data_IF_294962117572
#
_entry.id   IF_294962117572
#
_cell.length_a   1.000
_cell.length_b   1.000
_cell.length_c   1.000
_cell.angle_alpha   90.00
_cell.angle_beta   90.00
_cell.angle_gamma   90.00
#
_symmetry.space_group_name_H-M   'P 1'
#
loop_
_entity.id
_entity.type
_entity.pdbx_description
1 polymer ?
#
# COMPACT_ATOMS: atom_id res chain seq x y z
N UNK A 1 17.39 4.87 -12.63
CA UNK A 1 16.82 3.71 -13.13
C UNK A 1 15.75 3.86 -14.01
N UNK A 2 15.65 3.49 -15.24
CA UNK A 2 14.65 3.02 -15.94
C UNK A 2 13.42 2.65 -15.61
N UNK A 3 11.55 3.08 -15.86
CA UNK A 3 10.78 2.71 -15.55
C UNK A 3 10.61 1.22 -16.24
N UNK A 4 9.35 0.47 -15.73
CA UNK A 4 9.34 -0.69 -16.30
C UNK A 4 7.85 -0.50 -16.85
N UNK A 5 7.89 -1.52 -17.74
CA UNK A 5 6.22 -1.44 -18.05
C UNK A 5 5.31 -2.39 -17.05
N UNK A 6 4.82 -1.42 -16.50
CA UNK A 6 3.84 -1.92 -15.22
C UNK A 6 2.71 -2.86 -15.77
N UNK A 7 2.28 -4.37 -15.10
CA UNK A 7 1.30 -5.07 -15.62
C UNK A 7 0.42 -4.47 -14.60
N UNK A 8 -0.77 -4.10 -15.09
CA UNK A 8 -2.06 -3.68 -14.80
C UNK A 8 -3.36 -4.54 -14.90
N UNK A 9 -4.60 -3.91 -14.49
CA UNK A 9 -5.81 -4.18 -14.93
C UNK A 9 -6.63 -2.84 -14.89
N UNK A 10 -7.71 -3.06 -15.63
CA UNK A 10 -8.64 -1.49 -15.38
C UNK A 10 -9.95 -1.63 -15.59
N UNK A 11 -11.02 -1.08 -14.82
CA UNK A 11 -12.58 -0.96 -14.95
C UNK A 11 -13.37 -0.08 -14.21
N UNK A 12 -14.14 -0.08 -14.74
CA UNK A 12 -15.55 1.12 -14.67
C UNK A 12 -15.03 2.14 -15.43
N UNK A 13 -15.28 3.54 -14.94
CA UNK A 13 -15.70 4.63 -15.80
C UNK A 13 -15.61 5.97 -14.63
N UNK A 14 -15.08 7.23 -15.17
CA UNK A 14 -15.34 8.42 -14.47
C UNK A 14 -13.44 8.89 -13.92
N UNK A 15 -13.74 9.95 -12.71
CA UNK A 15 -12.37 9.80 -12.68
C UNK A 15 -11.50 8.51 -12.20
N UNK A 16 -10.27 8.85 -12.36
CA UNK A 16 -9.33 7.93 -12.33
C UNK A 16 -8.68 7.43 -11.20
N UNK A 17 -8.32 6.76 -10.77
CA UNK A 17 -7.76 5.87 -9.24
C UNK A 17 -6.97 4.67 -9.78
N UNK A 18 -5.98 5.14 -8.84
CA UNK A 18 -4.24 4.07 -9.04
C UNK A 18 -4.11 3.64 -7.98
N UNK A 19 -4.77 1.95 -7.84
CA UNK A 19 -4.31 1.42 -6.70
C UNK A 19 -3.11 0.62 -6.50
N UNK A 20 -2.18 1.10 -5.32
CA UNK A 20 -1.14 0.66 -5.05
C UNK A 20 -0.85 -0.05 -4.20
N UNK A 21 -0.28 -1.57 -4.30
CA UNK A 21 -0.45 -2.53 -3.05
C UNK A 21 0.94 -2.64 -2.96
N UNK A 22 0.56 -3.34 -1.29
CA UNK A 22 2.31 -3.45 -0.12
C UNK A 22 3.00 -4.43 -0.56
N UNK A 23 3.82 -4.65 0.16
CA UNK A 23 5.22 -5.52 0.07
C UNK A 23 4.42 -7.27 -0.29
N UNK A 24 5.18 -8.19 -1.44
CA UNK A 24 4.67 -9.04 -1.68
C UNK A 24 3.20 -9.33 -1.91
N UNK A 25 2.29 -8.39 -2.16
CA UNK A 25 1.03 -8.63 -2.86
C UNK A 25 1.18 -8.20 -4.23
N UNK A 26 -0.01 -8.26 -4.70
CA UNK A 26 -0.23 -8.34 -6.53
C UNK A 26 -1.49 -7.40 -6.56
N UNK A 27 -1.78 -6.93 -8.09
CA UNK A 27 -2.77 -5.81 -7.96
C UNK A 27 -4.38 -6.73 -8.00
N UNK A 28 -4.38 -7.79 -7.58
CA UNK A 28 -5.55 -8.93 -7.59
C UNK A 28 -5.96 -8.45 -5.74
N UNK A 29 -5.01 -8.23 -5.37
CA UNK A 29 -5.41 -7.28 -3.92
C UNK A 29 -6.85 -6.62 -3.56
N UNK A 30 -6.90 -6.26 -4.77
CA UNK A 30 -7.80 -4.34 -4.97
C UNK A 30 -8.95 -4.70 -5.65
N UNK A 31 -9.41 -6.57 -6.23
CA UNK A 31 -10.36 -6.97 -6.68
C UNK A 31 -11.83 -6.78 -6.19
N UNK A 32 -11.51 -7.31 -4.68
CA UNK A 32 -12.86 -6.94 -4.38
C UNK A 32 -13.59 -5.29 -3.34
N UNK A 33 -12.07 -4.61 -3.37
CA UNK A 33 -12.18 -3.55 -3.05
C UNK A 33 -12.82 -2.45 -3.52
N UNK A 34 -12.15 -3.08 -5.33
CA UNK A 34 -12.82 -1.72 -6.56
C UNK A 34 -14.36 -2.73 -7.35
N UNK A 35 -14.93 -3.42 -6.98
CA UNK A 35 -16.50 -3.83 -6.95
C UNK A 35 -17.15 -2.69 -6.28
N UNK A 36 -16.88 -1.77 -5.39
CA UNK A 36 -17.28 -0.74 -4.61
C UNK A 36 -16.93 0.59 -4.66
N UNK A 37 -16.07 0.88 -6.23
CA UNK A 37 -15.75 2.13 -6.74
C UNK A 37 -16.00 1.72 -8.47
N UNK A 38 -15.77 0.80 -9.24
CA UNK A 38 -15.83 0.94 -10.36
C UNK A 38 -17.32 1.63 -10.93
N UNK A 39 -18.51 1.90 -10.15
CA UNK A 39 -19.71 2.74 -10.80
C UNK A 39 -19.53 3.94 -10.78
N UNK A 40 -18.37 4.26 -10.11
CA UNK A 40 -18.72 5.86 -10.08
C UNK A 40 -16.88 6.15 -10.69
N UNK A 41 -15.45 5.56 -10.64
CA UNK A 41 -14.12 5.85 -11.31
C UNK A 41 -14.11 4.80 -12.16
N UNK A 42 -12.84 5.47 -12.49
CA UNK A 42 -12.12 4.33 -13.46
C UNK A 42 -10.61 3.51 -13.09
N UNK A 43 -10.93 2.60 -11.93
CA UNK A 43 -10.07 1.89 -11.64
C UNK A 43 -8.71 1.40 -12.16
N UNK A 44 -7.50 1.39 -11.84
CA UNK A 44 -6.31 1.19 -11.98
C UNK A 44 -5.44 0.50 -11.09
N UNK A 45 -5.45 -1.11 -10.95
CA UNK A 45 -4.27 -1.50 -10.40
C UNK A 45 -3.22 -2.02 -10.95
N UNK A 46 -2.17 -1.85 -10.37
CA UNK A 46 -1.07 -2.79 -10.74
C UNK A 46 -0.33 -3.11 -10.29
N UNK A 47 0.77 -4.41 -10.54
CA UNK A 47 1.68 -4.93 -10.13
C UNK A 47 2.88 -3.90 -9.76
N UNK A 48 3.66 -4.04 -8.70
CA UNK A 48 4.72 -3.20 -8.48
C UNK A 48 5.94 -4.23 -9.32
N UNK A 49 6.98 -2.97 -9.55
CA UNK A 49 8.22 -4.17 -10.13
C UNK A 49 8.38 -5.54 -9.47
N UNK A 50 8.83 -6.61 -10.12
CA UNK A 50 9.01 -7.66 -9.96
C UNK A 50 7.85 -8.32 -8.74
N UNK A 51 7.07 -7.63 -8.96
CA UNK A 51 5.47 -8.43 -8.26
C UNK A 51 4.59 -8.59 -9.54
N UNK A 52 3.84 -9.98 -9.18
CA UNK A 52 2.84 -10.25 -9.96
C UNK A 52 3.63 -10.99 -11.68
N UNK A 53 3.07 -9.95 -12.29
CA UNK A 53 3.18 -9.87 -13.57
C UNK A 53 4.35 -8.76 -13.95
N UNK A 54 4.48 -7.75 -13.52
CA UNK A 54 6.11 -6.85 -13.59
C UNK A 54 6.82 -6.81 -13.64
N UNK A 55 7.52 -6.67 -14.94
CA UNK A 55 8.92 -6.83 -14.65
C UNK A 55 9.85 -6.54 -13.33
N UNK A 56 10.89 -7.29 -13.15
CA UNK A 56 11.71 -7.23 -12.07
C UNK A 56 12.69 -6.13 -12.10
N UNK A 57 13.19 -5.48 -13.22
CA UNK A 57 14.08 -4.17 -13.69
C UNK A 57 15.34 -4.48 -12.87
N UNK A 58 16.21 -3.70 -12.58
CA UNK A 58 17.63 -3.58 -12.48
C UNK A 58 17.79 -3.16 -10.55
N UNK A 59 18.09 -3.99 -9.79
CA UNK A 59 18.24 -3.39 -8.25
C UNK A 59 19.52 -2.89 -8.03
N UNK A 60 19.42 -2.08 -6.84
CA UNK A 60 18.68 -1.89 -6.25
C UNK A 60 18.10 -0.81 -6.56
N UNK A 61 16.38 -0.97 -5.42
CA UNK A 61 15.13 0.00 -5.58
C UNK A 61 15.36 0.83 -4.63
N UNK A 62 14.98 2.05 -4.90
CA UNK A 62 14.48 3.16 -4.08
C UNK A 62 12.58 3.40 -4.19
N UNK A 63 12.39 4.24 -2.85
CA UNK A 63 11.10 4.56 -3.25
C UNK A 63 10.73 5.21 -4.37
N UNK A 64 11.60 6.07 -4.81
CA UNK A 64 11.80 7.00 -5.95
C UNK A 64 11.74 6.09 -7.34
N UNK A 65 11.79 4.76 -7.47
CA UNK A 65 12.29 4.47 -8.39
C UNK A 65 10.67 3.76 -8.27
N UNK A 66 10.14 3.85 -7.26
CA UNK A 66 8.44 2.76 -7.28
C UNK A 66 7.80 3.96 -8.09
N UNK A 67 8.29 5.47 -7.62
CA UNK A 67 7.32 6.80 -7.43
C UNK A 67 7.31 6.85 -9.58
N UNK A 68 8.75 6.57 -9.85
CA UNK A 68 9.16 6.65 -11.60
C UNK A 68 7.97 5.70 -12.19
N UNK A 69 8.30 4.62 -11.71
CA UNK A 69 6.75 3.51 -12.11
C UNK A 69 5.64 3.60 -12.18
N UNK A 70 5.12 4.22 -11.19
CA UNK A 70 3.85 4.90 -11.37
C UNK A 70 3.70 6.47 -12.15
N UNK A 71 4.12 7.02 -12.26
CA UNK A 71 4.30 7.89 -13.20
C UNK A 71 4.36 7.58 -14.56
N UNK A 72 5.07 6.77 -15.01
CA UNK A 72 5.57 6.37 -16.17
C UNK A 72 4.20 5.01 -16.89
N UNK A 73 3.27 4.56 -15.72
CA UNK A 73 2.18 3.99 -16.08
C UNK A 73 1.41 4.99 -16.10
N UNK A 74 0.47 6.05 -15.65
CA UNK A 74 0.29 7.28 -15.55
C UNK A 74 0.39 7.69 -16.77
N UNK A 75 1.42 7.79 -17.17
CA UNK A 75 1.67 8.70 -18.37
C UNK A 75 1.47 7.69 -20.17
N UNK A 76 1.61 6.15 -19.71
CA UNK A 76 1.30 5.33 -20.64
C UNK A 76 -0.27 5.28 -20.76
N UNK A 77 -0.99 5.60 -19.58
CA UNK A 77 -2.57 5.51 -19.51
C UNK A 77 -3.18 6.86 -19.76
N UNK A 78 -2.38 8.30 -20.15
CA UNK A 78 -2.68 9.49 -20.40
C UNK A 78 -3.63 10.37 -19.65
N UNK A 79 -3.72 9.97 -18.44
CA UNK A 79 -4.10 9.90 -16.97
C UNK A 79 -3.95 11.11 -16.82
N UNK A 80 -4.49 12.26 -17.14
CA UNK A 80 -3.89 14.15 -16.77
C UNK A 80 -4.30 14.11 -15.42
N UNK A 81 -4.68 13.60 -14.41
CA UNK A 81 -4.98 13.68 -12.92
C UNK A 81 -5.59 12.48 -12.26
N UNK A 82 -5.07 11.99 -11.52
CA UNK A 82 -5.53 11.01 -10.64
C UNK A 82 -5.90 10.82 -8.98
N UNK A 83 -6.84 9.85 -8.43
CA UNK A 83 -6.74 9.34 -6.62
C UNK A 83 -5.48 8.85 -7.07
N UNK A 84 -5.36 8.37 -5.85
CA UNK A 84 -4.02 7.36 -5.25
C UNK A 84 -4.71 6.58 -3.97
N UNK A 85 -4.87 5.24 -4.28
CA UNK A 85 -5.26 4.91 -3.16
C UNK A 85 -3.94 3.61 -2.91
N UNK A 86 -3.38 3.75 -1.69
CA UNK A 86 -2.18 2.69 -1.53
C UNK A 86 -2.35 1.82 -0.13
N UNK A 87 -1.73 0.70 -0.56
CA UNK A 87 -1.74 -0.04 1.23
C UNK A 87 -0.06 -0.26 1.87
N UNK A 88 -0.37 0.08 2.64
CA UNK A 88 1.26 -0.61 3.04
C UNK A 88 2.33 0.52 2.62
N UNK A 89 3.27 -0.64 1.83
CA UNK A 89 4.42 0.38 1.54
C UNK A 89 3.68 1.11 0.25
N UNK A 90 2.80 0.76 -0.50
CA UNK A 90 1.83 1.58 -1.41
C UNK A 90 1.47 3.49 -0.94
N UNK A 91 0.92 2.88 0.66
CA UNK A 91 0.58 4.06 1.20
C UNK A 91 2.26 5.28 1.48
N UNK A 92 2.99 4.59 1.56
CA UNK A 92 4.27 5.37 1.20
C UNK A 92 4.69 5.85 -0.39
N UNK A 93 4.53 5.23 -1.24
CA UNK A 93 4.13 5.41 -3.04
C UNK A 93 3.70 6.62 -3.02
N UNK A 94 2.29 6.57 -2.63
CA UNK A 94 1.44 7.41 -2.98
C UNK A 94 1.62 9.04 -2.35
N UNK A 95 1.95 9.73 -1.53
CA UNK A 95 2.72 10.56 -0.96
C UNK A 95 3.64 10.91 -1.42
N UNK A 96 4.70 10.20 -1.39
CA UNK A 96 5.98 10.77 -2.38
C UNK A 96 5.79 11.06 -3.66
N UNK A 97 4.84 10.43 -4.42
CA UNK A 97 4.60 10.51 -5.46
C UNK A 97 3.50 12.26 -5.76
N UNK A 98 2.55 12.03 -4.65
CA UNK A 98 2.01 13.49 -4.47
C UNK A 98 3.56 14.65 -4.19
N UNK A 99 3.98 14.93 -3.46
CA UNK A 99 5.22 15.13 -3.37
C UNK A 99 6.28 15.30 -5.09
N UNK A 100 6.93 14.80 -5.38
CA UNK A 100 7.08 15.15 -6.92
C UNK A 100 6.09 15.38 -7.96
N UNK A 101 5.01 15.30 -7.85
CA UNK A 101 3.78 15.25 -8.80
C UNK A 101 2.46 15.89 -8.44
N UNK A 102 2.68 16.97 -7.86
CA UNK A 102 1.66 17.71 -6.83
C UNK A 102 -0.12 17.98 -7.96
N UNK A 103 0.27 18.31 -8.90
CA UNK A 103 -0.88 18.87 -10.19
C UNK A 103 -1.15 17.69 -10.64
N UNK A 104 -0.63 16.45 -10.64
CA UNK A 104 -1.78 15.19 -11.16
C UNK A 104 -2.22 14.17 -10.26
N UNK A 105 -2.15 14.85 -9.06
CA UNK A 105 -2.85 14.20 -7.75
C UNK A 105 -4.01 15.00 -7.11
N UNK A 106 -5.25 14.48 -7.57
CA UNK A 106 -6.41 14.86 -7.27
C UNK A 106 -6.49 14.63 -5.12
N UNK A 107 -6.57 13.24 -4.84
CA UNK A 107 -6.50 12.96 -3.44
C UNK A 107 -6.01 11.78 -3.28
N UNK A 108 -5.32 11.30 -1.56
CA UNK A 108 -4.65 10.12 -1.29
C UNK A 108 -5.37 9.37 -0.64
N UNK A 109 -5.64 8.05 -0.29
CA UNK A 109 -6.03 7.63 0.47
C UNK A 109 -4.56 6.55 1.06
N UNK A 110 -4.55 6.65 2.40
CA UNK A 110 -2.97 6.54 2.59
C UNK A 110 -3.70 4.74 3.69
N UNK A 111 -3.27 3.67 3.91
CA UNK A 111 -4.21 2.55 3.58
C UNK A 111 -2.97 1.49 4.78
N UNK A 112 -3.34 1.37 6.17
CA UNK A 112 -2.48 0.93 7.16
C UNK A 112 -0.69 1.09 6.56
N UNK A 113 -0.45 2.56 6.67
CA UNK A 113 0.80 2.57 6.31
C UNK A 113 1.52 3.38 7.74
N UNK A 114 3.25 3.37 7.40
CA UNK A 114 3.47 4.10 9.34
C UNK A 114 4.57 4.81 8.41
N UNK A 115 4.26 6.20 9.80
CA UNK A 115 5.25 6.96 9.36
C UNK A 115 5.71 7.28 10.70
N UNK A 116 6.91 8.34 11.51
CA UNK A 116 6.84 8.91 12.92
C UNK A 116 7.12 7.72 13.79
N UNK A 117 7.65 6.26 13.21
CA UNK A 117 8.64 5.54 14.26
C UNK A 117 9.35 6.19 15.11
N UNK A 118 9.27 5.04 16.24
CA UNK A 118 10.47 5.66 16.84
C UNK A 118 11.48 5.05 16.40
N UNK A 119 12.51 5.10 17.20
CA UNK A 119 14.03 4.54 16.86
C UNK A 119 13.64 2.89 17.25
N UNK A 120 13.27 2.20 18.53
CA UNK A 120 12.46 1.47 18.19
C UNK A 120 11.94 0.22 17.81
N UNK A 121 10.54 1.02 17.35
CA UNK A 121 9.62 0.68 16.35
C UNK A 121 10.58 0.56 14.96
N UNK A 122 11.50 1.29 14.78
CA UNK A 122 12.15 1.09 13.59
C UNK A 122 13.07 -0.51 13.22
N UNK A 123 14.07 -0.01 14.71
CA UNK A 123 15.05 -1.77 15.11
C UNK A 123 14.20 -2.86 14.77
N UNK A 124 12.86 -2.96 15.12
CA UNK A 124 12.32 -3.73 15.00
C UNK A 124 11.80 -4.73 13.83
N UNK A 125 11.39 -3.69 12.80
CA UNK A 125 11.28 -3.68 11.73
C UNK A 125 12.85 -4.21 10.75
N UNK A 126 13.47 -3.76 10.74
CA UNK A 126 15.14 -3.68 10.83
C UNK A 126 15.47 -5.19 10.55
N UNK A 127 15.37 -5.74 11.73
CA UNK A 127 15.92 -7.06 12.95
C UNK A 127 15.01 -7.92 12.24
N UNK A 128 13.93 -7.60 11.46
CA UNK A 128 12.98 -8.51 10.38
C UNK A 128 13.23 -8.79 9.01
N UNK A 129 14.03 -7.78 8.61
CA UNK A 129 15.00 -8.08 7.12
C UNK A 129 16.12 -8.71 7.42
N UNK A 130 17.23 -8.32 8.64
CA UNK A 130 17.99 -8.90 8.63
C UNK A 130 17.95 -10.47 8.80
N UNK A 131 16.48 -10.86 9.71
CA UNK A 131 16.04 -12.36 10.08
C UNK A 131 16.06 -12.84 8.56
N UNK A 132 15.28 -12.02 7.45
CA UNK A 132 14.72 -12.86 6.47
C UNK A 132 16.08 -13.57 5.50
N UNK A 133 16.69 -12.16 5.75
CA UNK A 133 18.31 -12.06 5.01
C UNK A 133 18.77 -12.85 5.45
N UNK A 134 19.29 -13.60 6.28
CA UNK A 134 19.69 -14.71 6.96
C UNK A 134 19.86 -15.75 6.78
N UNK A 135 18.42 -16.18 7.50
CA UNK A 135 17.58 -17.52 7.64
C UNK A 135 16.53 -17.66 6.22
N UNK A 136 16.50 -16.66 5.32
CA UNK A 136 15.15 -17.24 3.79
C UNK A 136 13.83 -16.44 4.50
N UNK A 137 13.09 -16.31 3.65
CA UNK A 137 11.70 -15.47 4.11
C UNK A 137 10.93 -16.62 4.75
N UNK A 138 10.65 -17.77 4.05
CA UNK A 138 9.58 -18.65 5.13
C UNK A 138 9.76 -18.83 6.22
N UNK A 139 10.82 -18.99 7.12
CA UNK A 139 10.48 -19.27 8.25
C UNK A 139 9.61 -17.91 9.24
N UNK A 140 9.76 -16.58 8.05
CA UNK A 140 9.10 -15.65 8.75
C UNK A 140 7.18 -15.28 8.95
N UNK A 141 6.67 -16.44 8.02
CA UNK A 141 6.06 -16.40 7.51
C UNK A 141 3.98 -16.63 9.09
N UNK A 142 5.09 -17.30 9.03
CA UNK A 142 3.93 -17.16 11.00
C UNK A 142 3.72 -16.50 11.28
N UNK A 143 4.95 -15.54 11.82
CA UNK A 143 5.14 -14.06 12.25
C UNK A 143 4.22 -12.79 11.43
N UNK A 144 4.53 -12.91 10.03
CA UNK A 144 3.63 -11.86 9.19
C UNK A 144 2.27 -12.58 9.23
N UNK A 145 1.99 -13.60 9.25
CA UNK A 145 0.23 -14.45 9.19
C UNK A 145 -0.41 -13.98 10.50
N UNK A 146 0.49 -13.84 11.83
CA UNK A 146 -0.09 -12.96 12.90
C UNK A 146 -0.46 -11.80 13.54
N UNK A 147 0.89 -11.07 12.34
CA UNK A 147 0.93 -9.68 12.50
C UNK A 147 -0.15 -8.99 11.29
N UNK A 148 -0.66 -9.63 10.02
CA UNK A 148 -1.61 -9.57 9.19
C UNK A 148 -3.01 -9.39 9.60
N UNK A 149 -3.35 -11.07 9.86
CA UNK A 149 -4.30 -11.59 10.06
C UNK A 149 -5.45 -11.11 11.63
N UNK A 150 -6.66 -11.27 11.92
CA UNK A 150 -7.32 -11.80 13.28
C UNK A 150 -7.34 -13.41 12.91
N UNK A 151 -7.15 -13.70 14.44
CA UNK A 151 -7.32 -15.42 14.59
C UNK A 151 -8.50 -15.55 14.17
N UNK A 152 -9.53 -14.84 14.28
CA UNK A 152 -10.77 -15.20 13.54
C UNK A 152 -10.67 -15.58 12.38
N UNK A 153 -10.25 -14.36 11.48
CA UNK A 153 -10.34 -14.98 10.05
C UNK A 153 -9.29 -16.09 9.54
N UNK A 154 -7.95 -15.96 10.14
CA UNK A 154 -7.83 -17.22 10.03
C UNK A 154 -7.87 -18.58 9.43
N UNK A 155 -9.07 -18.70 11.22
CA UNK A 155 -9.43 -19.81 11.35
C UNK A 155 -10.69 -20.30 10.43
N UNK A 156 -11.49 -18.97 9.78
CA UNK A 156 -12.79 -18.80 8.94
C UNK A 156 -12.25 -19.07 7.22
N UNK A 157 -11.35 -18.66 6.98
CA UNK A 157 -10.69 -18.11 5.77
C UNK A 157 -9.48 -18.75 5.21
N UNK A 158 -8.86 -20.05 6.18
CA UNK A 158 -7.56 -20.46 6.21
C UNK A 158 -6.84 -20.31 4.39
N UNK A 159 -7.76 -21.12 3.62
CA UNK A 159 -7.47 -20.80 1.72
C UNK A 159 -7.07 -19.47 1.59
N UNK A 160 -7.98 -18.39 1.81
CA UNK A 160 -7.42 -16.93 1.75
C UNK A 160 -6.15 -16.38 1.95
N UNK A 161 -6.01 -16.98 3.56
CA UNK A 161 -4.70 -16.61 4.35
C UNK A 161 -3.64 -17.57 3.25
N UNK A 162 -3.80 -18.90 2.71
CA UNK A 162 -2.80 -19.51 2.41
C UNK A 162 -2.08 -19.14 1.14
N UNK A 163 -3.16 -18.80 0.45
CA UNK A 163 -3.02 -17.74 -0.80
C UNK A 163 -2.05 -16.69 -0.88
N UNK A 164 -2.33 -15.95 0.22
CA UNK A 164 -1.77 -14.81 0.24
C UNK A 164 -0.49 -15.26 0.86
N UNK A 165 0.29 -15.81 1.73
CA UNK A 165 1.30 -16.31 2.04
C UNK A 165 1.86 -16.86 0.75
N UNK A 166 1.43 -17.76 -0.20
CA UNK A 166 2.03 -18.01 -1.55
C UNK A 166 2.11 -16.87 -2.22
N UNK A 167 1.43 -15.92 -2.37
CA UNK A 167 2.18 -14.63 -2.94
C UNK A 167 3.38 -14.15 -2.36
N UNK A 168 3.61 -14.40 -1.38
CA UNK A 168 4.95 -13.74 -0.56
C UNK A 168 6.27 -14.86 -1.52
N UNK A 169 5.89 -16.29 -0.69
CA UNK A 169 6.63 -17.08 -1.75
C UNK A 169 7.09 -16.86 -3.20
N UNK A 170 6.07 -16.28 -4.22
CA UNK A 170 5.99 -16.86 -5.48
C UNK A 170 7.08 -15.28 -6.03
N UNK A 171 7.35 -14.51 -5.18
CA UNK A 171 7.84 -13.06 -5.09
C UNK A 171 9.06 -13.32 -4.88
N UNK A 172 9.87 -13.00 -6.37
CA UNK A 172 11.52 -13.12 -6.19
C UNK A 172 12.38 -12.65 -4.82
N UNK A 173 13.30 -13.29 -4.08
CA UNK A 173 13.22 -13.05 -3.04
C UNK A 173 14.41 -11.99 -2.01
N UNK A 174 15.01 -11.59 -3.75
CA UNK A 174 15.42 -10.26 -3.45
C UNK A 174 14.90 -8.95 -4.37
N UNK A 175 13.72 -9.33 -4.83
CA UNK A 175 12.83 -8.18 -4.86
C UNK A 175 12.09 -8.41 -3.48
N UNK A 176 11.53 -8.86 -3.25
CA UNK A 176 11.19 -8.87 -1.66
C UNK A 176 11.19 -8.47 -0.40
N UNK A 177 13.00 -8.38 -0.46
CA UNK A 177 13.94 -8.11 0.72
C UNK A 177 14.61 -6.99 0.74
N UNK A 178 14.30 -6.28 -0.84
CA UNK A 178 14.60 -4.56 -1.40
C UNK A 178 13.17 -3.95 -0.93
N UNK A 179 11.85 -4.45 -1.48
CA UNK A 179 10.79 -3.51 -1.26
C UNK A 179 10.66 -3.62 0.70
N UNK A 180 10.88 -4.75 1.46
CA UNK A 180 10.66 -4.77 2.77
C UNK A 180 11.76 -4.02 3.66
N UNK A 181 12.98 -3.73 2.95
CA UNK A 181 14.16 -2.64 3.04
C UNK A 181 13.71 -1.05 2.76
N UNK A 182 13.36 -0.93 1.85
CA UNK A 182 12.48 0.45 1.20
C UNK A 182 10.86 0.90 2.42
N UNK A 183 10.63 -0.22 2.77
CA UNK A 183 9.44 0.40 3.91
C UNK A 183 10.34 0.03 5.04
N UNK A 184 11.04 -0.14 5.53
CA UNK A 184 12.13 -0.63 7.01
C UNK A 184 12.53 0.80 7.29
N UNK A 185 13.28 1.60 5.95
CA UNK A 185 14.16 2.53 6.12
C UNK A 185 13.18 3.87 5.32
N UNK A 186 12.10 4.06 5.17
CA UNK A 186 11.64 5.02 4.75
C UNK A 186 11.02 5.68 5.86
N UNK A 187 11.31 7.05 6.07
CA UNK A 187 10.94 7.63 6.89
C UNK A 187 9.91 8.91 6.40
N UNK A 188 8.62 9.02 6.31
CA UNK A 188 7.77 10.39 5.74
C UNK A 188 7.57 11.67 6.74
N UNK A 189 7.79 11.37 7.89
CA UNK A 189 7.16 12.41 8.74
C UNK A 189 7.67 13.93 8.60
N UNK A 190 9.03 14.37 7.70
CA UNK A 190 9.91 15.40 7.73
C UNK A 190 9.15 16.30 6.50
N UNK A 191 8.28 15.59 5.62
CA UNK A 191 7.46 15.81 4.61
C UNK A 191 6.18 15.79 4.58
N UNK A 192 5.70 14.89 5.27
CA UNK A 192 4.28 14.57 5.10
C UNK A 192 3.28 16.28 4.92
N UNK A 193 3.89 17.08 5.96
CA UNK A 193 3.31 18.80 6.50
C UNK A 193 3.03 19.29 4.76
N UNK A 194 3.81 18.72 3.84
CA UNK A 194 3.96 18.82 2.33
C UNK A 194 3.04 18.97 1.29
N UNK A 195 2.10 17.81 1.64
CA UNK A 195 0.94 17.12 0.78
C UNK A 195 0.06 18.06 1.18
N UNK A 196 -0.61 18.14 -0.13
CA UNK A 196 -1.57 19.59 0.09
C UNK A 196 -2.78 19.21 -0.38
N UNK A 197 -3.10 18.29 -0.67
CA UNK A 197 -3.95 17.14 -1.04
C UNK A 197 -5.19 16.70 -0.36
N UNK A 198 -6.18 16.61 -0.68
CA UNK A 198 -7.02 15.58 0.67
C UNK A 198 -6.71 14.03 1.06
N UNK A 199 -6.00 13.88 2.02
CA UNK A 199 -5.86 12.36 2.09
C UNK A 199 -6.92 11.54 3.20
N UNK A 200 -7.46 10.51 3.18
CA UNK A 200 -8.04 9.80 3.72
C UNK A 200 -6.96 8.83 4.39
N UNK A 201 -6.66 8.79 6.05
CA UNK A 201 -5.68 7.52 6.80
C UNK A 201 -6.87 7.03 7.27
N UNK A 202 -6.14 5.74 6.69
CA UNK A 202 -7.35 4.55 7.32
C UNK A 202 -5.79 3.07 7.73
N UNK A 203 -6.21 2.61 8.86
CA UNK A 203 -5.53 1.62 9.99
C UNK A 203 -6.90 1.04 10.43
N UNK A 204 -6.05 -0.51 10.86
CA UNK A 204 -6.95 -1.27 11.46
C UNK A 204 -6.36 -1.23 13.01
N UNK A 205 -7.52 -1.11 14.12
CA UNK A 205 -7.16 -0.76 15.58
C UNK A 205 -6.03 -1.81 15.88
N UNK A 206 -6.10 -2.84 14.86
CA UNK A 206 -5.37 -4.36 16.17
C UNK A 206 -3.86 -4.52 15.16
N UNK A 207 -3.61 -3.30 14.17
CA UNK A 207 -2.71 -3.29 13.02
C UNK A 207 -1.23 -2.51 14.14
N UNK A 208 -0.65 -4.26 14.08
CA UNK A 208 0.82 -3.96 15.12
C UNK A 208 2.05 -3.19 14.24
N UNK A 209 1.58 -2.82 12.99
CA UNK A 209 3.24 -2.63 12.28
C UNK A 209 2.82 -1.17 12.10
N UNK A 210 1.32 -0.82 11.73
CA UNK A 210 0.77 0.47 11.04
C UNK A 210 -0.49 0.69 11.91
N UNK A 211 0.06 0.67 13.43
CA UNK A 211 -0.70 0.55 13.96
C UNK A 211 -1.47 2.15 14.28
N UNK A 212 -2.73 2.71 15.05
CA UNK A 212 -3.74 3.43 15.59
C UNK A 212 -2.67 4.93 15.60
N UNK A 213 -1.41 4.67 16.60
CA UNK A 213 -0.68 5.47 16.89
C UNK A 213 -0.23 6.36 16.24
N UNK A 214 0.34 5.16 14.80
CA UNK A 214 1.33 6.19 13.77
C UNK A 214 0.47 6.47 12.80
N UNK A 215 -1.09 5.89 12.70
CA UNK A 215 -1.59 6.84 12.09
C UNK A 215 -2.50 7.94 12.18
N UNK A 216 -2.77 8.27 13.56
CA UNK A 216 -3.22 9.58 13.76
C UNK A 216 -2.06 10.71 13.91
N UNK A 217 -0.79 10.08 14.10
CA UNK A 217 0.63 11.32 13.28
C UNK A 217 0.62 11.34 12.27
N UNK A 218 -0.15 10.34 11.23
CA UNK A 218 0.41 10.84 9.98
C UNK A 218 -0.96 11.65 9.83
N UNK A 219 -2.30 11.73 10.02
CA UNK A 219 -3.07 12.05 10.17
C UNK A 219 -3.11 13.92 10.78
N UNK A 220 -2.54 13.80 11.68
CA UNK A 220 -2.25 15.15 12.57
C UNK A 220 -1.28 15.79 11.82
N UNK A 221 -0.38 15.80 11.09
CA UNK A 221 0.49 15.87 10.17
C UNK A 221 0.43 16.55 8.93
N UNK A 222 -0.74 15.63 8.26
CA UNK A 222 -1.54 16.50 7.12
C UNK A 222 -2.55 17.15 7.24
N UNK A 223 -2.18 18.23 6.06
CA UNK A 223 -2.81 19.54 6.38
C UNK A 223 -4.54 19.70 6.10
N UNK A 224 -4.77 18.64 5.46
CA UNK A 224 -6.27 18.00 4.95
C UNK A 224 -6.26 16.94 5.15
N UNK A 225 -6.71 16.07 5.92
CA UNK A 225 -6.72 14.50 6.53
C UNK A 225 -8.34 14.20 7.43
N UNK A 226 -8.58 13.11 6.76
CA UNK A 226 -9.75 12.23 7.67
C UNK A 226 -8.84 11.21 7.89
N UNK A 227 -9.38 10.95 9.56
CA UNK A 227 -8.92 9.67 9.85
C UNK A 227 -9.89 8.64 10.74
N UNK A 228 -9.85 7.60 10.11
CA UNK A 228 -10.47 6.37 10.01
C UNK A 228 -10.25 4.90 10.78
N UNK A 229 -10.18 4.63 11.89
CA UNK A 229 -9.87 3.37 12.34
C UNK A 229 -10.74 2.35 12.72
N UNK A 230 -10.52 1.21 11.93
CA UNK A 230 -11.61 -0.17 11.90
C UNK A 230 -10.88 -0.81 12.76
N UNK A 231 -12.47 -1.05 13.53
CA UNK A 231 -12.39 -1.91 15.03
C UNK A 231 -12.03 -3.14 14.62
N UNK A 232 -11.41 -3.75 15.18
CA UNK A 232 -10.73 -5.13 15.23
C UNK A 232 -10.13 -5.95 14.66
N UNK A 233 -9.73 -5.33 13.16
CA UNK A 233 -8.84 -5.29 12.09
C UNK A 233 -7.42 -5.21 12.63
N UNK A 234 -6.48 -6.12 11.88
CA UNK A 234 -4.89 -6.40 12.07
C UNK A 234 -4.62 -5.58 10.66
N UNK A 235 -3.26 -5.61 9.73
CA UNK A 235 -2.95 -5.31 8.97
C UNK A 235 -3.61 -5.69 7.29
N UNK A 236 -4.36 -6.50 7.17
CA UNK A 236 -4.69 -6.89 5.90
C UNK A 236 -5.84 -7.02 5.65
N UNK A 237 -6.16 -5.67 5.94
CA UNK A 237 -7.79 -5.36 6.13
C UNK A 237 -8.63 -5.23 4.18
N UNK A 238 -7.53 -5.36 2.84
CA UNK A 238 -7.94 -5.48 1.51
C UNK A 238 -8.26 -6.86 1.62
N UNK A 239 -8.15 -7.88 2.67
CA UNK A 239 -8.45 -9.51 2.80
C UNK A 239 -9.51 -9.68 3.53
N UNK A 240 -9.88 -9.03 4.67
CA UNK A 240 -10.87 -9.08 6.04
C UNK A 240 -11.79 -8.15 5.45
N UNK A 241 -11.42 -7.24 5.26
CA UNK A 241 -12.73 -6.22 4.94
C UNK A 241 -13.27 -5.40 3.73
N UNK A 242 -12.77 -5.86 2.83
CA UNK A 242 -12.76 -5.15 1.44
C UNK A 242 -13.93 -4.58 1.48
N UNK A 243 -15.34 -4.88 1.49
CA UNK A 243 -16.56 -3.97 1.61
C UNK A 243 -16.25 -2.47 2.72
N UNK A 244 -15.61 -2.58 3.50
CA UNK A 244 -15.93 -1.87 4.39
C UNK A 244 -14.81 -0.84 4.06
N UNK A 245 -13.54 -0.90 3.75
CA UNK A 245 -12.48 -0.87 2.83
C UNK A 245 -13.06 0.30 1.37
N UNK A 246 -13.39 -0.38 0.72
CA UNK A 246 -14.03 -0.26 -0.63
C UNK A 246 -14.65 1.22 -0.14
N UNK A 247 -16.11 0.86 0.41
CA UNK A 247 -17.24 2.42 1.26
C UNK A 247 -16.51 3.45 2.00
N UNK A 248 -15.24 2.95 2.52
CA UNK A 248 -14.73 4.52 3.18
C UNK A 248 -14.01 5.40 2.30
N UNK A 249 -12.87 4.21 0.83
CA UNK A 249 -12.48 5.39 0.08
C UNK A 249 -13.55 5.55 -0.82
N UNK A 250 -14.24 4.81 -1.42
CA UNK A 250 -15.31 5.34 -2.41
C UNK A 250 -16.32 6.94 -1.64
N UNK A 251 -16.63 6.71 -0.40
CA UNK A 251 -17.34 7.66 0.08
C UNK A 251 -16.28 9.07 0.12
N UNK A 252 -15.22 8.77 0.84
CA UNK A 252 -14.19 9.79 0.99
C UNK A 252 -13.95 10.61 -0.51
N UNK A 253 -13.62 9.71 -1.94
CA UNK A 253 -13.24 10.10 -3.35
C UNK A 253 -14.17 11.07 -3.65
N UNK A 254 -15.88 11.18 -3.60
CA UNK A 254 -16.88 11.11 -4.05
C UNK A 254 -16.98 12.74 -3.20
N UNK A 255 -16.53 12.68 -2.27
CA UNK A 255 -16.21 14.13 -1.57
C UNK A 255 -15.48 15.32 -2.34
N UNK A 256 -14.38 14.89 -2.91
CA UNK A 256 -13.20 15.04 -4.11
C UNK A 256 -13.34 15.21 -5.10
N UNK A 257 -14.73 15.22 -5.46
CA UNK A 257 -14.62 14.72 -7.07
C UNK A 257 -15.52 16.37 -7.56
#
# INVERSE_FOLDING_TARGET
>A
MASIDSSYSISGSGPAIIFIHGIGARKSAWDKVILHLENNFTCVSYDLRGHGSSPKGELPYSLDVLVEDLEALRLTLNLQKIHLVGHSLGGMIGPRYAKSYPDHVLSISLLSTAAFRTKEDQSKVIAIVESMNQNGIEPILNTLTDRWFTDQFINENYDSVEFRLQQVLDTDSEVFLEVFRIYAETEMSPWLNQIKQHCLVLTGENDGGCNPRLNKLIADSLPHSELCILDKFKHSILIEAPEIVGRQVRDFLLNQS
#
